data_IF_480734653380
#
_entry.id   IF_480734653380
#
_cell.length_a   1.000
_cell.length_b   1.000
_cell.length_c   1.000
_cell.angle_alpha   90.00
_cell.angle_beta   90.00
_cell.angle_gamma   90.00
#
_symmetry.space_group_name_H-M   'P 1'
#
loop_
_entity.id
_entity.type
_entity.pdbx_description
1 polymer ?
#
# COMPACT_ATOMS: atom_id res chain seq x y z
N UNK A 1 31.76 -11.16 -11.84
CA UNK A 1 31.87 -10.20 -10.69
C UNK A 1 32.20 -11.31 -9.63
N UNK A 2 32.52 -10.41 -8.28
CA UNK A 2 32.01 -10.74 -6.99
C UNK A 2 30.88 -9.96 -6.51
N UNK A 3 30.34 -10.84 -6.38
CA UNK A 3 28.46 -9.64 -6.13
C UNK A 3 28.90 -8.75 -4.34
N UNK A 4 28.19 -7.25 -5.22
CA UNK A 4 28.08 -6.32 -4.46
C UNK A 4 27.87 -6.81 -3.11
N UNK A 5 28.84 -6.02 -2.26
CA UNK A 5 28.98 -6.55 -0.60
C UNK A 5 27.38 -5.45 -0.25
N UNK A 6 26.32 -6.29 0.06
CA UNK A 6 25.46 -5.18 0.64
C UNK A 6 25.74 -3.93 1.98
N UNK A 7 24.59 -2.99 1.89
CA UNK A 7 25.03 -1.97 2.33
C UNK A 7 24.47 -2.55 3.82
N UNK A 8 24.88 -2.29 5.14
CA UNK A 8 24.69 -2.27 6.42
C UNK A 8 22.78 -1.49 6.11
N UNK A 9 21.49 -2.24 6.85
CA UNK A 9 20.25 -1.72 7.09
C UNK A 9 19.75 -1.59 5.86
N UNK A 10 20.44 -2.28 4.36
CA UNK A 10 19.94 -2.34 3.07
C UNK A 10 18.42 -3.60 3.01
N UNK A 11 18.93 -4.46 3.88
CA UNK A 11 17.65 -5.60 3.99
C UNK A 11 17.38 -6.00 5.39
N UNK A 12 16.01 -6.47 5.20
CA UNK A 12 15.81 -7.23 6.57
C UNK A 12 16.52 -8.18 7.19
N UNK A 13 16.61 -8.36 8.42
CA UNK A 13 17.97 -9.12 9.18
C UNK A 13 17.61 -10.66 8.39
N UNK A 14 16.36 -11.11 8.60
CA UNK A 14 16.12 -12.65 8.06
C UNK A 14 17.16 -12.97 6.58
N UNK A 15 17.24 -11.72 5.90
CA UNK A 15 17.93 -12.18 4.87
C UNK A 15 19.64 -11.71 5.11
N UNK A 16 19.64 -10.77 5.99
CA UNK A 16 21.26 -10.70 6.15
C UNK A 16 22.10 -11.44 7.21
N UNK A 17 20.91 -12.15 8.14
CA UNK A 17 21.50 -13.09 9.15
C UNK A 17 21.52 -14.53 8.97
N UNK A 18 20.28 -14.74 7.95
CA UNK A 18 20.16 -16.00 8.10
C UNK A 18 19.35 -16.84 8.31
N UNK A 19 18.59 -16.37 9.55
CA UNK A 19 17.70 -17.05 10.81
C UNK A 19 16.90 -16.34 11.17
N UNK A 20 15.51 -16.91 10.84
CA UNK A 20 14.64 -16.21 11.61
C UNK A 20 13.21 -17.29 11.91
N UNK A 21 12.13 -17.26 12.83
CA UNK A 21 11.32 -18.01 13.07
C UNK A 21 9.98 -18.08 12.36
N UNK A 22 9.90 -16.80 11.92
CA UNK A 22 9.07 -16.70 10.87
C UNK A 22 9.15 -16.72 9.03
N UNK A 23 10.66 -17.04 8.60
CA UNK A 23 10.73 -17.42 7.33
C UNK A 23 11.08 -19.02 6.65
N UNK A 24 10.99 -19.50 5.94
CA UNK A 24 10.96 -20.34 5.06
C UNK A 24 11.41 -20.53 3.89
N UNK A 25 11.78 -21.79 3.25
CA UNK A 25 12.40 -21.73 1.98
C UNK A 25 11.17 -21.26 0.99
N UNK A 26 9.93 -21.45 0.88
CA UNK A 26 9.03 -20.60 -0.07
C UNK A 26 9.38 -19.53 0.30
N UNK A 27 8.75 -18.72 1.25
CA UNK A 27 9.52 -17.12 1.43
C UNK A 27 10.79 -16.50 0.94
N UNK A 28 11.68 -16.99 0.74
CA UNK A 28 13.35 -17.42 -0.04
C UNK A 28 12.95 -17.11 -1.19
N UNK A 29 12.82 -18.07 -1.58
CA UNK A 29 12.02 -18.51 -3.38
C UNK A 29 11.73 -17.39 -4.03
N UNK A 30 10.35 -17.23 -3.20
CA UNK A 30 9.74 -15.74 -3.53
C UNK A 30 10.40 -14.48 -3.82
N UNK A 31 11.10 -14.29 -2.56
CA UNK A 31 12.14 -13.15 -2.52
C UNK A 31 13.09 -13.01 -3.71
N UNK A 32 13.80 -14.10 -4.04
CA UNK A 32 14.61 -14.04 -5.04
C UNK A 32 13.80 -13.73 -6.18
N UNK A 33 12.81 -14.18 -6.43
CA UNK A 33 12.02 -14.37 -7.91
C UNK A 33 11.69 -12.26 -8.34
N UNK A 34 11.18 -12.20 -6.82
CA UNK A 34 10.72 -10.95 -6.93
C UNK A 34 11.35 -9.29 -6.94
N UNK A 35 12.79 -9.96 -6.54
CA UNK A 35 13.87 -8.86 -6.73
C UNK A 35 14.35 -9.13 -7.77
N UNK A 36 14.60 -10.28 -8.29
CA UNK A 36 15.39 -10.08 -9.76
C UNK A 36 14.19 -9.83 -11.07
N UNK A 37 12.80 -9.40 -10.46
CA UNK A 37 11.49 -8.45 -11.27
C UNK A 37 12.17 -7.52 -11.38
N UNK A 38 12.11 -7.09 -9.82
CA UNK A 38 12.00 -5.38 -9.57
C UNK A 38 13.24 -4.66 -9.83
N UNK A 39 14.82 -5.45 -10.08
CA UNK A 39 15.80 -5.22 -10.23
C UNK A 39 15.98 -4.68 -11.54
N UNK A 40 15.28 -5.69 -12.32
CA UNK A 40 15.65 -5.92 -14.16
C UNK A 40 14.45 -5.24 -14.68
N UNK A 41 13.43 -5.63 -14.37
CA UNK A 41 12.24 -4.76 -15.10
C UNK A 41 11.35 -3.66 -14.54
N UNK A 42 11.91 -3.35 -13.19
CA UNK A 42 10.94 -2.14 -12.98
C UNK A 42 12.19 -0.75 -12.19
N UNK A 43 13.05 -1.22 -11.56
CA UNK A 43 14.27 -0.29 -10.77
C UNK A 43 14.56 0.66 -12.43
N UNK A 44 15.14 -0.21 -13.54
CA UNK A 44 15.52 0.95 -14.32
C UNK A 44 14.79 1.71 -14.92
N UNK A 45 13.51 1.54 -14.90
CA UNK A 45 13.08 2.74 -15.86
C UNK A 45 11.93 3.56 -14.57
N UNK A 46 12.32 3.79 -13.79
CA UNK A 46 11.40 3.80 -12.35
C UNK A 46 11.18 5.65 -12.85
N UNK A 47 12.50 6.09 -12.89
CA UNK A 47 12.65 7.57 -13.29
C UNK A 47 11.78 8.32 -14.32
N UNK A 48 11.93 7.64 -15.50
CA UNK A 48 11.25 7.35 -16.64
C UNK A 48 10.16 7.58 -16.35
N UNK A 49 9.22 6.49 -15.99
CA UNK A 49 7.66 6.79 -15.62
C UNK A 49 7.12 7.61 -14.60
N UNK A 50 7.78 7.73 -13.54
CA UNK A 50 7.19 8.62 -12.90
C UNK A 50 7.14 10.08 -12.99
N UNK A 51 8.30 10.29 -14.25
CA UNK A 51 8.40 11.54 -14.78
C UNK A 51 7.40 11.86 -15.57
N UNK A 52 7.08 10.74 -16.46
CA UNK A 52 5.94 10.17 -17.53
C UNK A 52 4.78 10.53 -17.26
N UNK A 53 4.51 10.37 -15.61
CA UNK A 53 3.49 10.64 -14.82
C UNK A 53 2.63 9.06 -15.05
N UNK A 54 3.07 8.31 -16.03
CA UNK A 54 2.28 6.82 -15.80
C UNK A 54 3.23 5.65 -15.77
N UNK A 55 2.39 4.57 -15.75
CA UNK A 55 3.60 3.19 -16.32
C UNK A 55 3.07 2.27 -17.69
N UNK A 56 4.08 1.89 -18.60
CA UNK A 56 3.68 1.71 -19.84
C UNK A 56 2.72 0.27 -19.51
N UNK A 57 1.68 0.34 -20.73
CA UNK A 57 0.73 -1.05 -20.59
C UNK A 57 1.44 -2.34 -20.52
N UNK A 58 2.70 -2.22 -20.65
CA UNK A 58 3.55 -3.82 -21.18
C UNK A 58 3.64 -4.35 -20.27
N UNK A 59 4.40 -2.95 -19.08
CA UNK A 59 4.87 -3.53 -17.84
C UNK A 59 3.72 -3.69 -16.92
N UNK A 60 2.57 -3.20 -16.69
CA UNK A 60 1.74 -3.32 -16.38
C UNK A 60 1.10 -4.98 -16.84
N UNK A 61 1.22 -4.96 -18.01
CA UNK A 61 0.66 -6.76 -18.41
C UNK A 61 1.39 -7.64 -17.89
N UNK A 62 3.02 -7.35 -18.21
CA UNK A 62 4.07 -7.97 -17.45
C UNK A 62 3.40 -8.60 -15.77
N UNK A 63 3.37 -7.29 -14.88
CA UNK A 63 3.50 -7.34 -13.74
C UNK A 63 2.41 -8.24 -13.13
N UNK A 64 1.06 -8.40 -14.05
CA UNK A 64 -0.20 -9.09 -13.81
C UNK A 64 0.63 -10.74 -14.51
N UNK A 65 0.66 -11.10 -15.37
CA UNK A 65 1.40 -12.29 -16.36
C UNK A 65 2.19 -13.12 -15.00
N UNK A 66 2.82 -12.13 -14.49
CA UNK A 66 3.73 -12.82 -13.13
C UNK A 66 2.89 -12.93 -12.03
N UNK A 67 1.56 -13.14 -11.91
CA UNK A 67 0.99 -13.03 -10.77
C UNK A 67 1.12 -11.68 -9.57
N UNK A 68 1.71 -11.00 -10.03
CA UNK A 68 2.44 -10.13 -8.58
C UNK A 68 0.50 -9.17 -8.45
N UNK A 69 -0.23 -8.84 -9.85
CA UNK A 69 -1.49 -7.98 -9.26
C UNK A 69 -2.07 -9.32 -9.18
N UNK A 70 -2.54 -10.42 -9.09
CA UNK A 70 -3.59 -11.31 -8.23
C UNK A 70 -2.76 -11.73 -6.33
N UNK A 71 -1.87 -11.48 -6.28
CA UNK A 71 -1.46 -11.23 -5.12
C UNK A 71 -1.57 -9.95 -3.90
N UNK A 72 -1.28 -8.90 -5.13
CA UNK A 72 -1.33 -7.77 -4.34
C UNK A 72 -2.77 -7.31 -3.58
N UNK A 73 -4.11 -8.32 -4.35
CA UNK A 73 -5.36 -8.29 -3.93
C UNK A 73 -5.63 -8.76 -2.51
N UNK A 74 -6.28 -8.63 -1.64
CA UNK A 74 -6.62 -9.09 -0.23
C UNK A 74 -7.88 -9.30 0.32
N UNK A 75 -8.42 -10.71 0.65
CA UNK A 75 -7.69 -11.63 0.54
C UNK A 75 -7.31 -12.44 -0.85
N UNK A 76 -5.94 -13.02 -0.74
CA UNK A 76 -6.04 -14.06 -2.07
C UNK A 76 -7.34 -14.81 -2.46
N UNK A 77 -7.95 -14.24 -3.44
CA UNK A 77 -9.05 -14.91 -4.39
C UNK A 77 -8.98 -15.77 -4.84
N UNK A 78 -8.67 -17.28 -3.91
CA UNK A 78 -8.33 -18.33 -4.90
C UNK A 78 -8.90 -19.22 -5.52
N UNK A 79 -10.46 -19.18 -5.12
CA UNK A 79 -11.22 -19.87 -6.09
C UNK A 79 -11.21 -18.81 -7.68
N UNK A 80 -10.68 -17.89 -7.92
CA UNK A 80 -10.77 -17.18 -9.57
C UNK A 80 -9.44 -16.92 -9.91
N UNK A 81 -8.18 -17.61 -9.26
CA UNK A 81 -6.88 -17.72 -9.68
C UNK A 81 -6.38 -18.89 -10.71
N UNK A 82 -7.70 -19.10 -11.44
CA UNK A 82 -7.74 -20.11 -12.77
C UNK A 82 -5.98 -20.80 -13.23
N UNK A 83 -5.51 -20.33 -14.24
CA UNK A 83 -4.17 -20.87 -14.62
C UNK A 83 -2.78 -19.69 -14.63
N UNK A 84 -3.62 -18.70 -13.20
CA UNK A 84 -2.34 -17.49 -12.50
C UNK A 84 -1.51 -18.07 -11.82
N UNK A 85 -0.35 -18.27 -12.33
CA UNK A 85 0.56 -18.28 -11.89
C UNK A 85 0.93 -17.05 -10.42
N UNK A 86 1.05 -17.71 -9.52
CA UNK A 86 1.75 -16.66 -8.54
C UNK A 86 3.39 -16.37 -8.38
N UNK A 87 3.91 -15.80 -7.83
CA UNK A 87 4.87 -15.20 -7.74
C UNK A 87 5.73 -16.17 -6.93
N UNK A 88 7.60 -17.00 -7.63
CA UNK A 88 8.01 -17.33 -6.36
C UNK A 88 7.86 -18.77 -7.00
N UNK A 89 6.15 -19.52 -7.84
CA UNK A 89 5.99 -20.23 -8.13
C UNK A 89 5.21 -21.35 -6.95
N UNK A 90 4.86 -20.04 -5.97
CA UNK A 90 4.25 -20.53 -4.89
C UNK A 90 3.11 -21.28 -4.67
N UNK A 91 2.18 -21.77 -4.19
CA UNK A 91 1.18 -22.95 -4.47
C UNK A 91 -0.05 -21.72 -3.31
N UNK A 92 -1.34 -21.53 -3.76
CA UNK A 92 -2.03 -20.85 -3.15
C UNK A 92 -2.56 -21.16 -1.91
N UNK A 93 -2.39 -22.79 -1.63
CA UNK A 93 -2.16 -23.35 -0.28
C UNK A 93 -1.23 -23.20 0.91
N UNK A 94 -0.04 -22.66 0.39
CA UNK A 94 1.25 -22.52 0.90
C UNK A 94 0.95 -20.93 1.23
N UNK A 95 0.40 -19.69 0.37
CA UNK A 95 0.85 -18.37 0.94
C UNK A 95 0.01 -18.11 2.24
N UNK A 96 1.05 -17.69 2.71
CA UNK A 96 0.64 -16.57 3.85
C UNK A 96 0.67 -15.07 4.32
N UNK A 97 0.73 -14.74 5.22
CA UNK A 97 0.80 -13.34 5.51
C UNK A 97 2.42 -13.00 5.10
N UNK A 98 3.05 -13.77 5.45
CA UNK A 98 4.83 -13.44 5.35
C UNK A 98 5.22 -13.54 3.56
N UNK A 99 4.10 -14.44 3.32
CA UNK A 99 4.49 -14.26 1.16
C UNK A 99 4.00 -12.63 0.93
N UNK A 100 2.69 -12.44 1.50
CA UNK A 100 2.18 -10.90 1.41
C UNK A 100 2.94 -9.78 1.82
N UNK A 101 3.83 -9.83 2.73
CA UNK A 101 5.19 -8.82 3.31
C UNK A 101 5.87 -8.73 2.67
N UNK A 102 6.60 -9.94 2.19
CA UNK A 102 7.78 -10.42 1.14
C UNK A 102 7.28 -9.70 -0.51
N UNK A 103 6.25 -9.78 -0.64
CA UNK A 103 6.20 -9.34 -1.81
C UNK A 103 5.80 -7.35 -2.43
N UNK A 104 5.28 -6.91 -0.92
CA UNK A 104 4.83 -5.51 -0.74
C UNK A 104 6.47 -5.01 -0.68
N UNK A 105 7.30 -5.47 0.21
CA UNK A 105 8.50 -5.04 0.55
C UNK A 105 9.67 -5.12 -0.98
N UNK A 106 9.67 -6.66 -1.71
CA UNK A 106 10.33 -6.61 -3.19
C UNK A 106 9.83 -5.66 -3.65
N UNK A 107 8.53 -5.04 -4.12
CA UNK A 107 8.17 -4.12 -5.22
C UNK A 107 8.72 -3.10 -4.55
N UNK A 108 8.43 -2.44 -3.50
CA UNK A 108 9.36 -1.21 -2.60
C UNK A 108 10.79 -0.85 -3.01
N UNK A 109 11.19 -1.98 -3.50
CA UNK A 109 12.71 -1.99 -3.58
C UNK A 109 13.76 -1.12 -4.55
N UNK A 110 12.23 -0.49 -5.30
CA UNK A 110 12.86 0.32 -6.84
C UNK A 110 12.73 1.55 -6.22
N UNK A 111 12.10 1.84 -4.79
CA UNK A 111 12.23 3.42 -4.56
C UNK A 111 11.17 4.60 -5.09
N UNK A 112 10.26 4.06 -5.89
CA UNK A 112 9.48 4.96 -6.33
C UNK A 112 8.31 4.57 -6.39
N UNK A 113 7.36 5.61 -5.16
CA UNK A 113 6.06 4.97 -4.72
C UNK A 113 4.78 5.61 -5.58
N UNK A 114 5.22 6.37 -6.38
CA UNK A 114 4.20 6.26 -7.58
C UNK A 114 4.48 5.27 -8.35
N UNK A 115 5.48 4.47 -9.28
CA UNK A 115 5.64 3.32 -9.58
C UNK A 115 4.79 2.21 -8.91
N UNK A 116 5.18 2.19 -7.63
CA UNK A 116 4.50 0.63 -7.09
C UNK A 116 3.03 1.15 -7.11
N UNK A 117 2.64 2.10 -6.52
CA UNK A 117 1.20 2.32 -6.71
C UNK A 117 0.25 2.85 -8.54
N UNK A 118 0.90 2.27 -9.23
CA UNK A 118 0.29 2.62 -10.91
C UNK A 118 0.24 1.02 -10.83
N UNK A 119 1.17 0.33 -10.29
CA UNK A 119 1.41 -1.12 -10.65
C UNK A 119 0.29 -2.19 -9.78
N UNK A 120 0.02 -1.79 -8.75
CA UNK A 120 -1.02 -2.49 -8.16
C UNK A 120 -2.03 -2.11 -6.82
N UNK A 121 -1.55 -0.48 -6.25
CA UNK A 121 -2.84 -0.09 -5.59
C UNK A 121 -3.70 0.21 -5.64
N UNK A 122 -4.31 0.49 -7.27
CA UNK A 122 -5.79 0.75 -7.20
C UNK A 122 -6.41 -0.44 -6.84
N UNK A 123 -6.34 -1.56 -7.39
CA UNK A 123 -6.81 -2.80 -6.94
C UNK A 123 -6.24 -3.46 -5.79
N UNK A 124 -5.45 -3.15 -4.92
CA UNK A 124 -5.18 -3.74 -3.54
C UNK A 124 -6.22 -2.96 -2.99
N UNK A 125 -6.59 -1.62 -2.72
CA UNK A 125 -7.58 -0.80 -2.14
C UNK A 125 -9.20 -1.05 -2.72
N UNK A 126 -9.16 -0.97 -4.15
CA UNK A 126 -10.48 -0.52 -4.58
C UNK A 126 -11.30 -2.47 -4.75
N UNK A 127 -10.45 -3.29 -4.91
CA UNK A 127 -11.11 -4.79 -5.11
C UNK A 127 -11.00 -5.33 -3.53
N UNK A 128 -10.81 -5.39 -2.36
CA UNK A 128 -10.94 -5.74 -1.10
C UNK A 128 -12.01 -6.00 -1.08
N UNK A 129 -13.23 -5.11 -0.93
CA UNK A 129 -14.48 -4.79 -0.59
C UNK A 129 -15.50 -5.38 -1.15
N UNK A 130 -15.35 -6.01 -2.59
CA UNK A 130 -15.98 -6.78 -3.68
C UNK A 130 -15.44 -7.88 -3.57
N UNK A 131 -14.47 -8.35 -2.56
CA UNK A 131 -13.67 -9.54 -2.63
C UNK A 131 -14.32 -10.59 -1.24
N UNK A 132 -14.23 -9.35 0.04
CA UNK A 132 -15.01 -9.75 1.17
C UNK A 132 -16.52 -9.85 1.31
N UNK A 133 -17.20 -8.88 0.30
CA UNK A 133 -18.72 -9.05 0.85
C UNK A 133 -19.39 -8.60 -1.01
N UNK A 134 -18.82 -9.15 -2.02
CA UNK A 134 -19.81 -9.03 -3.15
C UNK A 134 -20.34 -10.41 -2.90
N UNK A 135 -21.36 -10.16 -3.82
CA UNK A 135 -22.66 -11.71 -4.19
C UNK A 135 -21.58 -12.48 -5.65
N UNK A 136 -21.73 -13.87 -5.43
CA UNK A 136 -21.21 -14.74 -6.12
C UNK A 136 -21.16 -13.84 -7.85
N UNK A 137 -22.34 -13.46 -8.12
CA UNK A 137 -22.60 -12.83 -9.10
C UNK A 137 -21.41 -11.76 -9.68
N UNK A 138 -21.44 -10.79 -8.69
CA UNK A 138 -20.37 -9.49 -8.96
C UNK A 138 -18.94 -10.13 -8.78
N UNK A 139 -18.66 -11.02 -7.68
CA UNK A 139 -17.24 -11.61 -7.53
C UNK A 139 -17.01 -12.75 -8.78
N UNK A 140 -17.50 -13.31 -9.37
CA UNK A 140 -17.35 -13.86 -11.07
C UNK A 140 -17.56 -12.93 -12.22
N UNK A 141 -18.09 -11.92 -11.87
CA UNK A 141 -18.30 -10.86 -13.11
C UNK A 141 -17.06 -10.09 -12.80
N UNK A 142 -16.60 -9.88 -11.81
CA UNK A 142 -15.15 -8.69 -11.88
C UNK A 142 -14.03 -9.35 -11.50
N UNK A 143 -13.78 -10.42 -10.79
CA UNK A 143 -12.23 -10.65 -9.90
C UNK A 143 -11.78 -11.32 -10.91
N UNK A 144 -11.56 -12.60 -11.50
CA UNK A 144 -10.72 -12.91 -12.83
C UNK A 144 -10.46 -11.89 -13.96
N UNK A 145 -10.99 -10.71 -13.72
CA UNK A 145 -10.68 -9.15 -14.94
C UNK A 145 -9.45 -8.71 -13.84
N UNK A 146 -9.71 -8.68 -12.82
CA UNK A 146 -9.25 -7.51 -11.48
C UNK A 146 -7.49 -8.51 -11.47
N UNK A 147 -7.78 -9.86 -11.17
CA UNK A 147 -6.53 -10.59 -10.83
C UNK A 147 -5.42 -10.62 -12.26
N UNK A 148 -6.29 -10.94 -13.33
CA UNK A 148 -5.51 -11.00 -14.57
C UNK A 148 -4.61 -9.49 -15.09
N UNK A 149 -5.12 -8.35 -14.32
CA UNK A 149 -4.94 -7.07 -14.38
C UNK A 149 -5.77 -6.43 -15.82
N UNK A 150 -6.65 -6.97 -16.23
CA UNK A 150 -7.00 -6.48 -17.57
C UNK A 150 -8.76 -5.25 -17.32
N UNK A 151 -8.81 -5.39 -15.93
CA UNK A 151 -9.53 -4.33 -15.29
C UNK A 151 -9.23 -3.73 -13.97
N UNK A 152 -8.98 -2.49 -13.57
CA UNK A 152 -8.64 -1.71 -12.80
C UNK A 152 -9.61 -0.75 -12.23
N UNK A 153 -9.49 -1.52 -10.73
CA UNK A 153 -10.17 -0.57 -10.09
C UNK A 153 -9.23 0.57 -8.70
N UNK A 154 -10.40 1.18 -8.33
CA UNK A 154 -9.90 2.02 -7.48
C UNK A 154 -11.15 2.29 -6.29
N UNK A 155 -10.51 3.48 -5.35
CA UNK A 155 -11.18 3.29 -3.74
C UNK A 155 -11.53 4.43 -3.89
N UNK A 156 -12.89 5.26 -4.07
CA UNK A 156 -13.36 6.23 -3.93
C UNK A 156 -14.33 6.56 -2.09
N UNK A 157 -13.54 6.95 -1.98
CA UNK A 157 -13.90 7.29 -0.12
C UNK A 157 -14.02 8.74 0.11
N UNK A 158 -12.78 9.52 0.14
CA UNK A 158 -12.56 10.93 0.64
C UNK A 158 -12.78 12.02 -0.28
N UNK A 159 -13.52 13.08 -0.03
CA UNK A 159 -14.36 14.22 -0.59
C UNK A 159 -13.36 15.12 -0.30
N UNK A 160 -13.99 16.40 -0.37
CA UNK A 160 -13.27 17.77 -0.63
C UNK A 160 -13.20 17.97 1.12
N UNK A 161 -14.68 17.28 0.82
CA UNK A 161 -14.74 18.15 2.70
C UNK A 161 -15.11 17.28 3.42
N UNK A 162 -14.65 15.46 3.55
CA UNK A 162 -14.67 14.89 3.75
C UNK A 162 -13.48 13.62 3.98
N UNK A 163 -12.40 13.58 4.65
CA UNK A 163 -11.19 12.91 4.43
C UNK A 163 -11.18 12.29 5.68
N UNK A 164 -10.53 12.69 6.88
CA UNK A 164 -10.62 11.85 8.45
C UNK A 164 -11.91 11.50 8.67
N UNK A 165 -13.20 12.56 8.57
CA UNK A 165 -14.21 12.36 8.79
C UNK A 165 -14.96 11.42 7.43
N UNK A 166 -15.02 10.41 7.28
CA UNK A 166 -15.78 9.40 6.02
C UNK A 166 -17.36 9.54 6.64
N UNK A 167 -17.47 9.39 7.70
CA UNK A 167 -19.05 9.35 8.40
C UNK A 167 -19.63 11.14 7.65
N UNK A 168 -19.19 12.12 7.56
CA UNK A 168 -19.40 12.84 7.22
C UNK A 168 -19.39 13.12 5.72
N UNK A 169 -19.21 12.08 4.28
CA UNK A 169 -19.24 11.89 3.13
C UNK A 169 -20.80 12.54 2.81
N UNK A 170 -21.13 13.41 1.16
CA UNK A 170 -21.84 13.96 1.21
C UNK A 170 -22.07 13.64 -0.65
N UNK A 171 -21.87 13.01 -1.17
CA UNK A 171 -21.65 12.16 -2.56
C UNK A 171 -22.98 11.02 -2.20
N UNK A 172 -23.90 11.75 -2.74
CA UNK A 172 -24.75 10.78 -2.24
C UNK A 172 -25.74 9.60 -3.34
N UNK A 173 -26.61 8.71 -3.65
CA UNK A 173 -26.93 7.65 -4.58
C UNK A 173 -28.41 7.59 -4.14
N UNK A 174 -29.03 8.01 -5.11
CA UNK A 174 -30.54 7.90 -5.01
C UNK A 174 -31.34 6.39 -5.75
N UNK A 175 -31.88 5.68 -4.90
CA UNK A 175 -32.61 4.63 -5.90
C UNK A 175 -33.64 5.12 -6.85
N UNK A 176 -33.63 4.83 -7.95
CA UNK A 176 -34.54 5.37 -8.89
C UNK A 176 -34.98 4.07 -10.03
N UNK A 177 -35.64 3.38 -9.49
CA UNK A 177 -36.08 2.08 -10.19
C UNK A 177 -34.90 0.71 -9.90
N UNK A 178 -34.38 0.33 -10.95
CA UNK A 178 -33.43 -0.53 -11.56
C UNK A 178 -32.00 0.00 -11.75
N UNK A 179 -31.88 1.36 -10.87
CA UNK A 179 -30.78 1.99 -11.09
C UNK A 179 -29.99 3.05 -9.22
N UNK A 180 -29.27 3.75 -9.28
CA UNK A 180 -28.52 4.25 -8.44
C UNK A 180 -28.55 6.07 -9.08
N UNK A 181 -28.56 7.02 -8.91
CA UNK A 181 -28.21 7.80 -9.59
C UNK A 181 -27.56 8.81 -8.49
N UNK A 182 -25.99 8.91 -8.92
CA UNK A 182 -25.08 9.52 -8.13
C UNK A 182 -24.82 10.40 -8.42
N UNK A 183 -24.32 11.65 -7.58
CA UNK A 183 -24.33 12.76 -7.60
C UNK A 183 -23.33 13.12 -6.14
N UNK A 184 -22.31 14.22 -6.84
CA UNK A 184 -20.91 14.47 -5.75
C UNK A 184 -19.56 14.09 -6.30
N UNK A 185 -18.91 14.68 -5.71
CA UNK A 185 -17.02 13.87 -5.97
C UNK A 185 -16.58 13.17 -5.32
N UNK A 186 -15.22 12.83 -5.15
CA UNK A 186 -14.32 12.14 -4.52
C UNK A 186 -12.83 12.28 -5.04
N UNK A 187 -12.00 12.92 -4.28
CA UNK A 187 -10.62 13.35 -3.69
C UNK A 187 -9.79 12.51 -3.60
N UNK A 188 -8.34 12.68 -4.32
CA UNK A 188 -7.12 12.17 -4.14
C UNK A 188 -7.54 10.10 -4.34
N UNK A 189 -8.33 10.16 -5.14
CA UNK A 189 -8.19 8.58 -5.77
C UNK A 189 -7.12 8.25 -6.33
N UNK A 190 -6.31 7.49 -6.02
CA UNK A 190 -5.53 6.81 -6.36
C UNK A 190 -5.72 5.51 -7.82
N UNK A 191 -5.33 5.47 -8.70
CA UNK A 191 -5.77 5.67 -10.10
C UNK A 191 -7.07 5.73 -10.50
N UNK A 192 -7.55 6.72 -10.19
CA UNK A 192 -8.62 6.60 -10.93
C UNK A 192 -8.76 7.07 -12.09
N UNK A 193 -8.19 8.55 -12.70
CA UNK A 193 -7.53 8.05 -13.93
C UNK A 193 -7.54 7.30 -14.87
N UNK A 194 -7.05 6.21 -14.24
CA UNK A 194 -6.72 5.11 -15.36
C UNK A 194 -8.00 3.80 -14.96
N UNK A 195 -8.80 3.83 -13.69
CA UNK A 195 -9.38 2.92 -13.33
C UNK A 195 -10.95 2.60 -14.40
N UNK A 196 -11.21 1.22 -14.59
CA UNK A 196 -12.62 0.84 -15.59
C UNK A 196 -13.68 1.64 -14.21
N UNK A 197 -13.60 1.15 -12.70
CA UNK A 197 -14.76 0.84 -11.57
C UNK A 197 -13.97 1.74 -10.27
N UNK A 198 -14.58 2.46 -9.56
CA UNK A 198 -14.50 2.62 -8.46
C UNK A 198 -15.50 2.07 -7.17
N UNK A 199 -14.82 1.63 -6.66
CA UNK A 199 -15.22 0.93 -5.40
C UNK A 199 -15.77 2.06 -4.64
N UNK A 200 -16.96 3.08 -4.19
CA UNK A 200 -16.97 3.99 -3.62
C UNK A 200 -18.09 4.26 -2.48
N UNK A 201 -17.84 4.93 -1.52
CA UNK A 201 -18.52 5.18 -0.38
C UNK A 201 -19.54 6.27 -0.93
N UNK A 202 -20.65 6.03 -0.32
CA UNK A 202 -21.71 6.99 -1.06
C UNK A 202 -23.13 6.85 0.18
N UNK A 203 -24.35 7.70 0.30
CA UNK A 203 -24.58 8.45 0.85
C UNK A 203 -26.15 7.64 0.51
N UNK A 204 -26.82 7.00 0.87
CA UNK A 204 -27.92 6.42 0.68
C UNK A 204 -29.55 6.89 1.46
N UNK A 205 -28.84 7.35 2.56
CA UNK A 205 -29.88 7.17 4.16
C UNK A 205 -29.79 8.45 4.27
N UNK A 206 -30.02 8.72 5.67
CA UNK A 206 -29.52 9.88 6.49
C UNK A 206 -28.30 9.70 7.10
N UNK A 207 -28.16 10.88 8.14
CA UNK A 207 -26.68 11.27 8.03
C UNK A 207 -25.93 10.47 9.06
N UNK A 208 -24.64 10.26 8.98
CA UNK A 208 -23.50 9.72 9.85
C UNK A 208 -23.38 8.20 9.00
N UNK A 209 -23.01 7.06 9.86
CA UNK A 209 -22.29 5.75 9.24
C UNK A 209 -24.18 5.12 9.02
N UNK A 210 -24.84 5.59 9.16
CA UNK A 210 -25.80 4.55 8.83
C UNK A 210 -26.36 4.98 8.09
N UNK A 211 -26.10 5.86 7.44
CA UNK A 211 -26.78 6.20 5.33
C UNK A 211 -25.71 5.97 4.73
N UNK A 212 -24.54 4.93 5.43
CA UNK A 212 -23.76 5.23 4.18
C UNK A 212 -24.04 3.89 3.44
N UNK A 213 -23.83 3.58 2.29
CA UNK A 213 -23.47 2.19 1.23
C UNK A 213 -22.22 2.58 0.83
N UNK A 214 -21.71 1.33 0.09
CA UNK A 214 -20.56 0.90 -0.84
C UNK A 214 -21.18 0.46 -2.27
N UNK A 215 -20.42 1.18 -3.37
CA UNK A 215 -21.29 0.66 -4.83
C UNK A 215 -20.12 1.10 -5.95
N UNK A 216 -20.24 0.03 -6.41
CA UNK A 216 -18.78 -0.16 -7.74
C UNK A 216 -19.88 0.51 -8.80
N UNK A 217 -19.08 1.93 -9.00
CA UNK A 217 -19.36 2.98 -10.18
C UNK A 217 -18.78 2.72 -11.45
N UNK A 218 -19.05 2.79 -12.33
CA UNK A 218 -18.51 2.18 -13.74
C UNK A 218 -17.73 3.40 -14.08
N UNK A 219 -16.97 3.87 -14.36
CA UNK A 219 -15.76 5.47 -14.31
C UNK A 219 -16.34 5.87 -15.97
N UNK A 220 -16.45 4.87 -16.67
CA UNK A 220 -16.61 5.25 -17.95
C UNK A 220 -18.14 5.79 -18.35
N UNK A 221 -18.98 5.62 -17.57
CA UNK A 221 -20.42 5.92 -17.31
C UNK A 221 -20.60 7.78 -17.73
N UNK A 222 -21.66 7.83 -18.49
CA UNK A 222 -22.15 8.63 -18.92
C UNK A 222 -22.21 9.59 -17.30
N UNK A 223 -21.75 11.07 -17.34
CA UNK A 223 -21.84 12.01 -15.98
C UNK A 223 -20.57 11.91 -15.22
N UNK A 224 -19.40 10.76 -15.58
CA UNK A 224 -18.52 10.94 -15.00
C UNK A 224 -17.43 12.01 -15.64
N UNK A 225 -16.57 12.96 -14.73
CA UNK A 225 -15.06 13.50 -15.36
C UNK A 225 -14.40 13.33 -13.95
N UNK A 226 -13.17 12.92 -14.95
CA UNK A 226 -11.92 12.67 -14.00
C UNK A 226 -11.00 13.67 -14.17
N UNK A 227 -9.87 13.99 -13.58
CA UNK A 227 -9.30 15.33 -13.46
C UNK A 227 -7.94 15.00 -12.31
N UNK A 228 -6.75 14.56 -13.41
CA UNK A 228 -5.49 14.03 -12.57
C UNK A 228 -5.12 15.21 -11.83
N UNK A 229 -4.85 14.93 -10.14
CA UNK A 229 -4.40 16.25 -9.19
C UNK A 229 -2.87 15.46 -9.25
N UNK A 230 -2.17 16.96 -9.77
CA UNK A 230 -0.29 17.30 -9.64
C UNK A 230 -0.14 17.26 -8.34
N UNK A 231 0.14 16.22 -7.42
CA UNK A 231 1.16 16.28 -6.29
C UNK A 231 2.57 16.67 -5.63
N UNK A 232 3.07 16.57 -4.80
CA UNK A 232 4.74 16.71 -4.84
C UNK A 232 5.44 15.53 -5.41
N UNK A 233 4.82 13.98 -4.97
CA UNK A 233 5.43 13.18 -5.51
C UNK A 233 4.42 12.25 -6.03
N UNK A 234 4.47 10.56 -6.10
CA UNK A 234 3.79 9.67 -6.78
C UNK A 234 2.97 10.12 -8.34
N UNK A 235 3.64 11.09 -8.89
CA UNK A 235 3.06 11.00 -10.22
C UNK A 235 2.86 10.15 -11.54
N UNK A 236 3.23 9.47 -11.38
CA UNK A 236 3.12 8.02 -11.85
C UNK A 236 1.85 6.96 -11.47
N UNK A 237 1.11 7.55 -10.66
CA UNK A 237 -0.20 6.27 -9.75
C UNK A 237 -1.67 6.99 -9.93
N UNK A 238 -1.16 8.55 -10.98
CA UNK A 238 -2.82 8.67 -10.92
C UNK A 238 -3.47 9.73 -10.09
N UNK A 239 -3.35 10.51 -9.60
CA UNK A 239 -4.04 10.39 -8.31
C UNK A 239 -5.09 11.54 -8.94
N UNK A 240 -6.48 11.31 -8.85
CA UNK A 240 -8.03 11.75 -9.26
C UNK A 240 -8.60 12.19 -8.31
N UNK A 241 -9.05 13.78 -9.23
CA UNK A 241 -10.60 14.00 -8.60
C UNK A 241 -11.46 13.35 -9.76
N UNK A 242 -12.35 12.70 -8.83
CA UNK A 242 -13.63 12.02 -9.54
C UNK A 242 -15.40 12.81 -9.34
N UNK A 243 -15.89 13.39 -10.45
CA UNK A 243 -17.29 13.69 -10.71
C UNK A 243 -18.27 13.12 -10.76
N UNK A 244 -19.65 13.15 -10.31
CA UNK A 244 -20.44 12.57 -11.07
C UNK A 244 -21.52 13.70 -10.83
N UNK A 245 -21.93 13.47 -11.72
CA UNK A 245 -23.20 14.11 -12.33
C UNK A 245 -24.09 13.29 -13.04
N UNK A 246 -25.64 13.27 -12.03
CA UNK A 246 -26.38 12.16 -12.48
C UNK A 246 -26.15 10.45 -12.97
N UNK A 247 -24.98 10.26 -12.28
CA UNK A 247 -24.43 9.09 -13.05
C UNK A 247 -25.43 7.58 -12.88
N UNK A 248 -25.81 7.12 -13.89
CA UNK A 248 -26.82 5.52 -13.67
C UNK A 248 -26.04 4.63 -13.25
N UNK A 249 -25.87 4.03 -12.02
CA UNK A 249 -25.44 2.71 -11.42
C UNK A 249 -26.51 2.01 -11.15
N UNK A 250 -26.10 0.53 -12.03
CA UNK A 250 -27.28 -0.48 -11.89
C UNK A 250 -27.53 -0.81 -10.47
N UNK A 251 -28.34 -1.33 -9.73
CA UNK A 251 -28.28 -1.90 -8.80
C UNK A 251 -27.95 -2.71 -7.85
N UNK A 252 -27.86 -4.20 -8.70
CA UNK A 252 -26.35 -4.79 -8.70
C UNK A 252 -25.00 -4.84 -8.27
N UNK A 253 -24.59 -3.36 -8.45
CA UNK A 253 -23.58 -2.47 -8.26
C UNK A 253 -23.46 -2.06 -6.67
N UNK A 254 -24.72 -2.46 -5.84
CA UNK A 254 -24.49 -2.46 -4.35
C UNK A 254 -23.67 -3.41 -3.93
N UNK A 255 -22.27 -3.49 -2.93
CA UNK A 255 -21.68 -4.41 -2.47
C UNK A 255 -22.24 -4.52 -0.63
N UNK A 256 -22.74 -5.49 -0.55
CA UNK A 256 -23.78 -5.99 0.75
C UNK A 256 -24.76 -5.34 0.63
N UNK A 257 -25.19 -4.80 1.64
CA UNK A 257 -26.68 -4.06 1.94
C UNK A 257 -26.71 -2.44 1.62
N UNK A 258 -27.89 -1.74 1.53
CA UNK A 258 -27.92 -0.58 1.57
C UNK A 258 -28.00 -0.14 3.06
N UNK A 259 -27.28 1.17 3.21
CA UNK A 259 -27.03 1.53 4.57
C UNK A 259 -25.73 0.97 5.50
N UNK A 260 -25.46 -0.43 4.69
CA UNK A 260 -24.19 -1.45 5.73
C UNK A 260 -23.02 -1.24 4.94
N UNK A 261 -22.39 0.43 3.86
CA UNK A 261 -21.38 0.12 3.20
C UNK A 261 -20.17 0.91 4.02
N UNK A 262 -20.94 1.54 5.66
CA UNK A 262 -19.27 2.12 6.35
C UNK A 262 -18.72 0.64 6.65
N UNK A 263 -19.05 0.03 7.63
CA UNK A 263 -18.32 -1.18 8.06
C UNK A 263 -17.65 -2.35 6.60
N UNK A 264 -18.58 -2.03 5.29
CA UNK A 264 -17.10 -2.75 3.86
C UNK A 264 -16.09 -1.98 3.79
N UNK A 265 -16.45 -0.55 4.04
CA UNK A 265 -14.91 0.64 3.09
C UNK A 265 -14.25 0.20 4.21
N UNK A 266 -14.30 0.02 5.91
CA UNK A 266 -13.35 0.28 7.02
C UNK A 266 -13.13 -1.13 7.04
N UNK A 267 -13.46 -2.26 6.93
CA UNK A 267 -12.44 -3.60 7.34
C UNK A 267 -11.42 -3.24 6.09
N UNK A 268 -11.61 -2.89 5.15
CA UNK A 268 -10.35 -2.87 3.93
C UNK A 268 -8.90 -2.05 5.23
N UNK A 269 -9.52 -1.27 5.42
CA UNK A 269 -8.25 -0.04 5.89
C UNK A 269 -6.68 -0.82 7.15
N UNK A 270 -7.12 -2.16 7.59
CA UNK A 270 -6.02 -2.82 8.76
C UNK A 270 -5.09 -3.36 7.67
N UNK A 271 -5.68 -4.19 6.24
CA UNK A 271 -4.56 -4.56 5.47
C UNK A 271 -3.73 -3.28 4.72
N UNK A 272 -4.39 -2.45 4.51
CA UNK A 272 -3.95 -1.13 3.67
C UNK A 272 -2.60 -0.63 4.63
N UNK A 273 -3.26 -0.64 5.99
CA UNK A 273 -2.33 0.39 6.62
C UNK A 273 -0.92 -0.61 7.11
N UNK A 274 -1.05 -2.16 7.05
CA UNK A 274 0.22 -3.14 7.28
C UNK A 274 1.10 -2.96 5.90
N UNK A 275 0.66 -3.01 4.55
CA UNK A 275 0.96 -2.67 3.68
C UNK A 275 1.67 -1.08 3.29
N UNK A 276 1.05 0.07 3.90
CA UNK A 276 1.62 1.19 3.75
C UNK A 276 3.02 1.29 4.59
N UNK A 277 3.19 0.85 5.86
CA UNK A 277 3.93 0.69 7.02
C UNK A 277 4.90 -0.78 6.49
N UNK A 278 4.99 -1.50 6.00
CA UNK A 278 5.83 -2.59 4.97
C UNK A 278 6.43 -1.87 3.83
N UNK A 279 5.75 -0.88 3.38
CA UNK A 279 6.28 -0.05 1.59
C UNK A 279 7.39 1.38 2.39
N UNK A 280 6.75 1.67 3.87
CA UNK A 280 7.55 3.04 4.21
C UNK A 280 8.84 2.30 4.99
N UNK A 281 8.54 1.24 5.58
CA UNK A 281 10.07 0.49 6.10
C UNK A 281 10.91 0.32 5.14
N UNK A 282 10.33 -1.08 3.32
CA UNK A 282 11.98 -0.64 2.36
C UNK A 282 11.96 1.24 2.36
N UNK A 283 10.96 1.72 1.69
CA UNK A 283 11.54 3.08 1.06
C UNK A 283 12.60 3.23 2.09
N UNK A 284 12.24 2.92 3.62
CA UNK A 284 13.69 4.30 4.47
C UNK A 284 14.85 2.91 4.08
N UNK A 285 14.98 1.31 3.72
CA UNK A 285 15.75 0.86 3.58
C UNK A 285 16.61 0.88 2.32
N UNK A 286 15.94 1.61 1.05
CA UNK A 286 16.34 1.89 0.05
C UNK A 286 17.02 3.57 0.80
N UNK A 287 16.78 4.50 1.47
CA UNK A 287 17.50 5.86 2.10
C UNK A 287 18.63 4.98 2.39
N UNK A 288 18.70 4.22 3.39
CA UNK A 288 20.16 3.79 4.01
C UNK A 288 21.34 2.73 2.75
N UNK A 289 20.49 2.44 2.16
CA UNK A 289 21.44 1.58 0.99
C UNK A 289 22.11 2.94 0.46
N UNK A 290 21.30 3.70 -0.76
CA UNK A 290 21.95 5.01 -1.10
C UNK A 290 23.47 5.86 -0.05
N UNK A 291 22.54 5.95 1.15
CA UNK A 291 23.25 7.02 1.74
C UNK A 291 24.66 6.10 2.10
N UNK A 292 24.78 4.90 2.53
CA UNK A 292 25.78 4.12 2.88
C UNK A 292 26.77 3.59 1.60
N UNK A 293 26.23 3.90 0.77
CA UNK A 293 27.14 3.53 -0.69
C UNK A 293 27.29 4.95 -0.49
N UNK A 294 26.95 5.44 -0.93
CA UNK A 294 27.69 7.46 -1.13
C UNK A 294 28.70 7.88 -0.50
N UNK A 295 27.95 7.40 1.09
CA UNK A 295 29.17 7.96 2.19
C UNK A 295 30.72 6.78 2.12
N UNK A 296 30.66 5.59 1.69
CA UNK A 296 31.82 4.68 1.68
C UNK A 296 32.54 4.81 0.09
N UNK A 297 31.99 5.49 -0.84
CA UNK A 297 32.38 6.27 -1.82
C UNK A 297 33.18 7.34 -2.19
N UNK A 298 31.72 8.27 -1.88
CA UNK A 298 32.30 10.08 -1.37
C UNK A 298 33.44 10.71 -0.29
N UNK A 299 34.68 11.08 -1.15
CA UNK A 299 35.50 11.93 -0.42
C UNK A 299 35.18 13.14 -0.26
N UNK A 300 35.60 13.38 1.20
CA UNK A 300 35.50 14.74 2.13
C UNK A 300 36.65 14.59 2.60
N UNK A 301 37.73 16.06 2.79
CA UNK A 301 38.68 16.41 3.35
C UNK A 301 39.84 15.26 3.51
N UNK A 302 40.24 14.77 2.25
CA UNK A 302 41.30 13.15 2.14
C UNK A 302 40.90 12.07 2.57
N UNK A 303 39.65 11.47 2.68
CA UNK A 303 39.06 10.62 3.77
C UNK A 303 37.88 10.67 2.84
N UNK A 304 37.33 8.97 3.14
CA UNK A 304 35.63 8.60 2.27
C UNK A 304 35.01 9.22 3.74
N UNK A 305 33.99 9.54 3.51
CA UNK A 305 32.76 10.49 4.00
C UNK A 305 32.59 9.58 5.54
N UNK A 306 32.21 8.50 5.19
CA UNK A 306 31.76 7.16 6.32
C UNK A 306 32.82 7.01 7.20
N UNK A 307 33.89 7.64 7.18
CA UNK A 307 35.13 7.81 8.12
C UNK A 307 34.68 8.72 9.87
N UNK A 308 33.81 9.65 8.94
CA UNK A 308 33.55 10.65 9.88
C UNK A 308 32.59 10.29 10.83
N UNK A 309 33.22 10.12 12.09
CA UNK A 309 32.01 9.43 13.07
C UNK A 309 30.79 10.44 13.26
N UNK A 310 30.46 11.36 12.98
CA UNK A 310 29.00 12.30 12.98
C UNK A 310 28.26 11.42 11.88
N UNK A 311 29.33 10.76 10.91
CA UNK A 311 28.19 10.25 10.01
C UNK A 311 27.91 8.69 9.78
N UNK A 312 28.85 7.66 10.56
CA UNK A 312 28.51 6.75 11.38
C UNK A 312 27.22 6.85 12.51
N UNK A 313 27.49 7.55 13.47
CA UNK A 313 26.42 7.86 14.25
C UNK A 313 24.83 8.43 13.95
N UNK A 314 24.92 9.13 12.46
CA UNK A 314 23.63 8.50 11.67
C UNK A 314 23.19 7.10 11.38
N UNK A 315 24.20 6.60 10.86
CA UNK A 315 23.59 5.30 10.04
C UNK A 315 23.44 4.24 10.81
N UNK A 316 24.23 4.47 12.40
CA UNK A 316 23.84 3.12 13.27
C UNK A 316 22.41 3.61 13.95
N UNK A 317 22.01 5.39 13.70
CA UNK A 317 20.68 5.99 14.36
C UNK A 317 19.52 5.47 13.58
N UNK A 318 19.60 5.34 11.69
CA UNK A 318 18.98 4.52 10.89
C UNK A 318 18.24 3.16 11.10
N UNK A 319 19.48 2.55 11.45
CA UNK A 319 19.56 0.93 11.55
C UNK A 319 18.72 0.99 12.71
N UNK A 320 18.86 1.41 13.83
CA UNK A 320 18.14 1.37 15.03
C UNK A 320 16.53 1.34 14.60
N UNK A 321 16.30 2.58 14.62
CA UNK A 321 14.94 2.97 14.07
C UNK A 321 14.03 1.89 13.01
N UNK A 322 14.96 1.37 11.83
CA UNK A 322 14.24 0.50 11.20
C UNK A 322 14.46 -0.68 11.40
N UNK A 323 14.89 -1.50 11.76
CA UNK A 323 15.19 -2.66 12.47
C UNK A 323 14.24 -3.08 13.59
N UNK A 324 14.38 -1.59 14.51
CA UNK A 324 12.94 -1.82 15.80
C UNK A 324 11.76 -1.80 14.96
N UNK A 325 11.13 -1.38 13.73
CA UNK A 325 9.99 -1.07 13.19
C UNK A 325 9.54 -2.61 12.76
N UNK A 326 10.56 -2.82 11.68
CA UNK A 326 10.55 -3.90 10.89
C UNK A 326 10.14 -5.41 12.00
N UNK A 327 10.94 -5.39 12.85
CA UNK A 327 10.88 -6.68 14.22
C UNK A 327 9.16 -6.54 14.33
N UNK A 328 8.71 -4.91 15.09
CA UNK A 328 7.17 -5.24 15.23
C UNK A 328 6.09 -5.33 14.27
N UNK A 329 6.85 -5.49 12.93
CA UNK A 329 5.60 -5.67 11.73
C UNK A 329 5.65 -7.15 11.49
N UNK A 330 7.08 -7.69 11.74
CA UNK A 330 6.76 -9.12 11.45
C UNK A 330 6.14 -9.71 12.50
N UNK A 331 6.14 -9.50 13.88
CA UNK A 331 5.15 -9.90 14.71
C UNK A 331 3.95 -9.58 14.89
N UNK A 332 3.78 -8.44 14.21
CA UNK A 332 1.86 -8.36 14.06
C UNK A 332 1.41 -9.32 13.39
N UNK A 333 2.16 -9.00 11.65
CA UNK A 333 2.02 -10.78 11.00
C UNK A 333 1.69 -12.04 11.75
N UNK A 334 3.15 -12.35 12.41
CA UNK A 334 2.70 -13.56 13.31
C UNK A 334 1.48 -13.49 13.73
N UNK A 335 0.82 -12.62 14.62
CA UNK A 335 0.04 -12.88 15.21
C UNK A 335 -1.15 -13.01 14.54
N UNK A 336 -1.14 -12.39 13.04
CA UNK A 336 -2.58 -12.62 12.41
C UNK A 336 -2.16 -13.52 11.80
N UNK A 337 -1.83 -14.45 11.46
CA UNK A 337 -1.33 -15.54 11.11
C UNK A 337 -2.18 -16.45 11.88
N UNK A 338 -1.28 -16.77 13.24
CA UNK A 338 -1.54 -17.33 14.29
C UNK A 338 -3.36 -17.51 14.67
N UNK A 339 -3.82 -16.06 15.11
CA UNK A 339 -5.40 -15.86 14.72
C UNK A 339 -5.97 -16.38 13.65
N UNK A 340 -5.57 -16.26 12.55
CA UNK A 340 -6.43 -17.41 11.21
C UNK A 340 -6.38 -18.42 11.29
N UNK A 341 -5.20 -19.19 11.90
CA UNK A 341 -5.12 -20.71 11.85
C UNK A 341 -5.91 -21.38 13.09
N UNK A 342 -6.45 -20.35 14.43
CA UNK A 342 -7.35 -20.70 15.14
C UNK A 342 -8.61 -20.13 15.09
N UNK A 343 -8.69 -19.26 14.37
CA UNK A 343 -10.17 -19.41 13.88
C UNK A 343 -10.51 -18.13 14.86
N UNK A 344 -9.58 -17.51 15.25
CA UNK A 344 -9.87 -16.01 16.38
C UNK A 344 -9.71 -14.92 15.88
N UNK A 345 -10.06 -13.49 16.53
CA UNK A 345 -10.03 -12.41 15.91
C UNK A 345 -8.45 -11.97 17.14
N UNK A 346 -7.65 -11.44 16.05
CA UNK A 346 -6.18 -11.24 16.71
C UNK A 346 -6.56 -9.69 17.67
N UNK A 347 -7.85 -9.07 17.40
CA UNK A 347 -7.91 -7.83 17.94
C UNK A 347 -6.48 -6.43 17.90
N UNK A 348 -5.86 -6.27 16.87
CA UNK A 348 -4.71 -6.14 16.73
C UNK A 348 -5.10 -5.01 16.43
N UNK A 349 -6.14 -4.38 15.97
CA UNK A 349 -6.51 -3.12 15.09
C UNK A 349 -5.65 -1.76 15.50
N UNK A 350 -5.08 -1.57 16.46
CA UNK A 350 -4.86 -1.04 17.45
C UNK A 350 -2.87 -0.52 17.16
N UNK A 351 -3.00 -1.70 17.57
CA UNK A 351 -1.20 -1.61 17.63
C UNK A 351 -0.82 -1.69 15.73
N UNK A 352 -1.61 -2.21 14.65
CA UNK A 352 -1.36 -1.63 13.64
C UNK A 352 -1.38 -0.41 12.90
N UNK A 353 -2.55 0.50 13.09
CA UNK A 353 -2.25 2.07 13.15
C UNK A 353 -0.76 2.41 14.05
N UNK A 354 -0.71 2.23 15.60
CA UNK A 354 0.67 2.10 15.87
C UNK A 354 1.71 1.91 15.02
N UNK A 355 1.86 0.88 14.10
CA UNK A 355 2.92 0.18 13.70
C UNK A 355 2.75 1.54 12.23
N UNK A 356 1.82 1.63 11.63
CA UNK A 356 1.17 2.84 10.96
C UNK A 356 2.32 3.89 11.05
N UNK A 357 2.14 5.09 12.26
CA UNK A 357 2.38 5.90 12.46
C UNK A 357 4.27 5.79 12.66
N UNK A 358 4.48 4.32 13.30
CA UNK A 358 6.02 4.59 13.73
C UNK A 358 6.97 4.01 12.12
N UNK A 359 5.80 3.25 11.46
CA UNK A 359 6.76 3.15 9.87
C UNK A 359 6.99 4.60 9.32
N UNK A 360 6.07 5.28 9.28
CA UNK A 360 5.70 6.72 8.13
C UNK A 360 6.76 7.64 8.99
N UNK A 361 7.21 7.81 10.73
CA UNK A 361 8.08 8.57 11.45
C UNK A 361 9.59 7.86 10.91
N UNK A 362 9.66 6.62 10.82
CA UNK A 362 11.19 5.88 10.44
C UNK A 362 11.23 6.41 9.29
N UNK A 363 10.47 6.24 8.07
CA UNK A 363 10.97 6.69 6.97
C UNK A 363 11.18 8.27 6.51
N UNK A 364 10.41 9.38 7.37
CA UNK A 364 10.86 10.46 7.14
C UNK A 364 12.40 10.83 7.97
N UNK A 365 12.34 10.11 9.28
CA UNK A 365 13.81 10.52 9.80
C UNK A 365 14.91 9.86 9.03
N UNK A 366 14.25 8.44 8.51
CA UNK A 366 16.08 7.81 7.25
C UNK A 366 15.64 8.73 6.24
N UNK A 367 15.13 9.12 5.74
CA UNK A 367 15.03 9.76 4.33
C UNK A 367 15.84 11.19 4.83
N UNK A 368 15.18 12.35 5.75
CA UNK A 368 15.99 13.33 6.00
C UNK A 368 17.71 13.32 6.33
N UNK A 369 17.50 12.39 7.28
CA UNK A 369 19.03 11.55 7.34
C UNK A 369 20.15 11.23 6.26
N UNK A 370 19.69 10.54 5.69
CA UNK A 370 20.08 10.16 4.13
C UNK A 370 20.10 11.07 3.25
N UNK A 371 19.23 12.07 3.14
CA UNK A 371 19.51 13.36 2.26
C UNK A 371 20.80 14.37 2.70
N UNK A 372 20.82 14.42 4.48
CA UNK A 372 21.75 14.80 4.74
C UNK A 372 23.30 14.57 4.28
N UNK A 373 22.89 12.81 4.68
CA UNK A 373 24.81 12.05 4.52
C UNK A 373 25.28 12.93 2.52
N UNK A 374 23.89 12.59 1.96
CA UNK A 374 24.29 12.90 0.23
C UNK A 374 24.66 14.21 0.15
N UNK A 375 24.43 15.49 1.13
CA UNK A 375 24.28 16.80 0.94
C UNK A 375 23.67 17.21 -0.42
N UNK A 376 24.35 18.01 -1.54
CA UNK A 376 23.54 18.54 -2.35
C UNK A 376 22.98 17.43 -3.60
N UNK A 377 23.86 16.75 -3.22
CA UNK A 377 23.31 15.42 -4.46
C UNK A 377 21.78 14.80 -3.73
N UNK A 378 21.60 14.78 -2.69
CA UNK A 378 20.27 14.50 -2.21
C UNK A 378 19.37 15.38 -2.53
N UNK A 379 19.60 16.49 -2.74
CA UNK A 379 18.72 17.65 -3.35
C UNK A 379 18.32 17.55 -5.06
N UNK A 380 19.08 16.74 -5.66
CA UNK A 380 19.13 16.50 -7.30
C UNK A 380 17.71 15.73 -7.76
N UNK A 381 16.83 15.97 -8.51
CA UNK A 381 15.91 15.27 -8.92
C UNK A 381 16.73 14.23 -9.86
N UNK A 382 18.32 14.44 -10.41
CA UNK A 382 18.86 13.57 -11.29
C UNK A 382 20.39 12.98 -10.57
N UNK A 383 20.53 11.83 -11.14
CA UNK A 383 22.00 11.42 -10.68
C UNK A 383 22.07 10.51 -9.40
N UNK A 384 23.02 10.46 -8.36
CA UNK A 384 22.77 9.45 -7.54
C UNK A 384 22.09 9.68 -6.70
N UNK A 385 21.65 10.87 -6.47
CA UNK A 385 20.70 11.36 -5.10
C UNK A 385 19.27 11.01 -5.55
N UNK A 386 19.15 10.77 -7.20
CA UNK A 386 17.68 10.89 -7.40
C UNK A 386 16.84 10.05 -6.61
N UNK A 387 16.97 8.91 -6.33
CA UNK A 387 15.85 8.19 -5.59
C UNK A 387 15.62 8.51 -4.00
N UNK A 388 16.45 8.79 -3.45
CA UNK A 388 16.22 9.79 -2.05
C UNK A 388 15.51 10.75 -2.54
N UNK A 389 15.96 11.35 -3.60
CA UNK A 389 15.30 12.97 -3.57
C UNK A 389 14.02 12.48 -4.02
N UNK A 390 13.37 11.50 -4.61
CA UNK A 390 11.74 11.36 -5.30
C UNK A 390 11.38 10.59 -4.13
N UNK A 391 11.60 9.81 -2.93
CA UNK A 391 11.77 9.35 -1.75
C UNK A 391 11.26 10.70 -0.80
N UNK A 392 11.71 11.90 -1.10
CA UNK A 392 11.65 12.62 -0.26
C UNK A 392 10.22 13.36 -0.77
N UNK A 393 9.90 13.15 -1.66
CA UNK A 393 8.50 13.58 -2.52
C UNK A 393 7.52 13.04 -2.44
N UNK A 394 7.87 12.03 -2.06
CA UNK A 394 6.70 11.38 -1.68
C UNK A 394 6.15 10.56 -0.55
N UNK A 395 7.02 11.04 0.51
CA UNK A 395 6.96 10.62 1.84
C UNK A 395 5.53 11.43 2.57
N UNK A 396 5.38 12.21 2.43
CA UNK A 396 4.27 12.85 2.82
C UNK A 396 3.05 12.26 2.58
N UNK A 397 2.38 11.53 1.47
CA UNK A 397 1.52 10.67 1.25
C UNK A 397 1.39 9.37 2.24
N UNK A 398 2.65 9.11 2.71
CA UNK A 398 2.71 7.69 3.59
C UNK A 398 2.29 8.23 5.01
N UNK A 399 2.39 9.76 5.55
CA UNK A 399 2.03 9.84 6.58
C UNK A 399 0.46 10.35 6.63
N UNK A 400 0.01 11.24 5.84
CA UNK A 400 -1.36 11.42 5.66
C UNK A 400 -2.36 10.79 5.36
N UNK A 401 -2.25 9.76 4.51
CA UNK A 401 -3.04 8.41 3.57
C UNK A 401 -2.76 7.32 4.33
N UNK A 402 -3.98 6.32 3.95
CA UNK A 402 -4.50 5.28 4.97
C UNK A 402 -4.99 5.85 6.39
N UNK A 403 -4.85 7.12 6.37
CA UNK A 403 -5.11 7.72 8.27
C UNK A 403 -4.12 8.46 8.45
N UNK A 404 -3.86 9.68 8.97
CA UNK A 404 -3.46 10.80 9.16
C UNK A 404 -2.33 10.54 10.60
N UNK A 405 -1.69 10.69 10.94
CA UNK A 405 -0.79 10.27 12.29
C UNK A 405 -1.51 10.51 13.60
N UNK A 406 -2.38 12.09 13.98
CA UNK A 406 -3.56 12.18 14.31
C UNK A 406 -4.71 11.53 14.95
N UNK A 407 -5.26 10.90 13.87
CA UNK A 407 -6.33 10.08 13.77
C UNK A 407 -5.81 8.39 13.92
N UNK A 408 -4.67 8.09 13.63
CA UNK A 408 -4.14 6.93 14.00
C UNK A 408 -3.63 6.60 15.47
N UNK A 409 -3.34 7.54 15.99
CA UNK A 409 -2.42 7.39 17.36
C UNK A 409 -4.04 7.78 18.47
N UNK A 410 -4.76 8.00 17.97
CA UNK A 410 -6.18 8.52 18.66
C UNK A 410 -7.10 6.95 18.70
N UNK A 411 -7.06 6.82 17.44
CA UNK A 411 -7.76 5.12 16.97
C UNK A 411 -6.83 3.79 18.22
N UNK A 412 -5.70 3.90 17.77
CA UNK A 412 -4.69 3.46 18.30
C UNK A 412 -4.91 3.07 20.04
N UNK A 413 -5.40 3.73 20.34
CA UNK A 413 -5.32 4.21 21.98
C UNK A 413 -7.05 3.08 22.46
N UNK A 414 -8.29 4.02 21.75
CA UNK A 414 -9.64 3.92 21.50
C UNK A 414 -9.47 2.01 21.04
N UNK A 415 -8.91 0.98 20.27
CA UNK A 415 -9.16 -0.01 19.86
C UNK A 415 -7.95 -1.23 20.76
N UNK A 416 -7.49 -0.66 21.17
CA UNK A 416 -6.36 -1.52 22.06
C UNK A 416 -7.01 -1.59 23.47
N UNK A 417 -7.62 0.20 24.32
CA UNK A 417 -8.85 -0.27 25.00
C UNK A 417 -9.44 -1.33 25.46
N UNK A 418 -10.39 -1.40 23.70
CA UNK A 418 -11.43 -2.52 23.44
C UNK A 418 -10.75 -3.84 23.61
N UNK A 419 -9.65 -3.60 22.91
CA UNK A 419 -8.82 -5.71 22.58
C UNK A 419 -8.66 -5.76 23.93
N UNK A 420 -8.16 -5.02 24.67
CA UNK A 420 -7.73 -5.78 26.23
C UNK A 420 -9.08 -6.16 27.07
N UNK A 421 -9.73 -4.83 27.21
CA UNK A 421 -11.11 -5.97 27.71
C UNK A 421 -11.62 -6.58 27.20
N UNK A 422 -11.87 -7.18 26.02
CA UNK A 422 -12.45 -7.99 25.09
C UNK A 422 -11.28 -9.06 25.90
N UNK A 423 -10.23 -8.94 25.83
CA UNK A 423 -9.39 -10.86 26.42
C UNK A 423 -9.34 -10.67 27.67
N UNK A 424 -9.48 -9.98 28.38
CA UNK A 424 -9.66 -9.93 30.03
C UNK A 424 -10.60 -10.49 30.05
N UNK A 425 -11.98 -9.91 29.59
CA UNK A 425 -13.33 -10.95 29.68
C UNK A 425 -13.32 -12.58 28.84
N UNK A 426 -12.23 -12.86 28.44
CA UNK A 426 -12.28 -14.19 27.72
C UNK A 426 -11.41 -14.65 28.64
N UNK A 427 -10.78 -14.70 29.37
CA UNK A 427 -9.96 -15.19 30.38
C UNK A 427 -8.63 -15.37 29.60
N UNK A 428 -8.10 -14.93 28.10
CA UNK A 428 -6.65 -14.81 27.46
C UNK A 428 -5.66 -14.02 27.94
N UNK A 429 -6.26 -13.18 28.99
CA UNK A 429 -5.24 -12.41 29.73
C UNK A 429 -5.46 -12.85 31.32
#
# INVERSE_FOLDING_TARGET
MAAAVPAPFSDPIWISRGASPYYNESHRRLQKEAREYVDTYISPFCEQWEREGHVPAEAIKRHSDLGYMAVSVYPLATEFLADTRLPGGIKATEWDGFHDLIVIDEIARCGYLGVIWALTCGNSIGAPPLINFGTPEQKKKFVPAILSGTSRFCLGVTEPDAGSDVAGLTTTAERRGDVYIVNGAKKWITNGIFADYTTAAVRTGGDGRKGVSALIIPLNAKGVTRRKIENSGVSASGSTYLEFDDVEVPVGNLLGRENHGFEIIMSNFNHERLWLACTSLRMARVCAEDAYNYASTRETFGKKLITNQAIRHKISSIGRTLDSAYALMEQLVYIIEESKKNGTDAHIGGLIANLKVLAGRTLEHVNRESQQILGGAGYSRTGRGARIEQISRDVRVMVVGGGSEEILTDLAVSQEEKAVRTLARSEKL
#
